data_IF_025176359214
#
_entry.id   IF_025176359214
#
_cell.length_a   1.000
_cell.length_b   1.000
_cell.length_c   1.000
_cell.angle_alpha   90.00
_cell.angle_beta   90.00
_cell.angle_gamma   90.00
#
_symmetry.space_group_name_H-M   'P 1'
#
loop_
_entity.id
_entity.type
_entity.pdbx_description
1 polymer ?
#
# COMPACT_ATOMS: atom_id res chain seq x y z
N UNK A 1 -32.03 12.41 89.59
CA UNK A 1 -30.83 11.63 89.27
C UNK A 1 -31.30 12.35 87.88
N UNK A 2 -30.16 12.75 86.96
CA UNK A 2 -30.01 13.25 85.60
C UNK A 2 -29.93 12.38 84.89
N UNK A 3 -30.39 11.70 83.57
CA UNK A 3 -29.71 11.30 82.87
C UNK A 3 -28.54 11.54 81.92
N UNK A 4 -27.25 10.88 81.27
CA UNK A 4 -26.52 11.79 80.37
C UNK A 4 -26.99 11.00 79.33
N UNK A 5 -27.16 12.49 78.36
CA UNK A 5 -27.03 11.87 76.30
C UNK A 5 -26.06 11.59 75.83
N UNK A 6 -25.56 10.50 75.46
CA UNK A 6 -24.50 9.98 74.75
C UNK A 6 -24.94 10.80 73.10
N UNK A 7 -23.74 11.77 72.97
CA UNK A 7 -23.60 12.52 71.55
C UNK A 7 -23.37 11.60 70.63
N UNK A 8 -23.11 10.76 69.41
CA UNK A 8 -22.76 9.59 68.69
C UNK A 8 -22.10 10.28 67.65
N UNK A 9 -21.19 10.63 67.06
CA UNK A 9 -20.20 11.08 66.24
C UNK A 9 -20.39 10.26 65.33
N UNK A 10 -21.38 11.13 64.26
CA UNK A 10 -21.68 9.56 63.16
C UNK A 10 -20.25 10.20 62.04
N UNK A 11 -19.18 9.42 61.89
CA UNK A 11 -18.79 9.38 60.63
C UNK A 11 -18.40 9.29 59.51
N UNK A 12 -19.09 10.28 58.26
CA UNK A 12 -19.35 10.02 57.12
C UNK A 12 -18.20 9.81 55.95
N UNK A 13 -18.35 8.62 56.05
CA UNK A 13 -17.21 8.72 54.61
C UNK A 13 -17.42 8.80 53.59
N UNK A 14 -16.93 10.07 53.10
CA UNK A 14 -17.10 10.29 51.09
C UNK A 14 -16.08 9.62 50.30
N UNK A 15 -16.75 8.64 49.90
CA UNK A 15 -16.44 7.83 48.97
C UNK A 15 -15.73 8.73 47.77
N UNK A 16 -14.88 8.73 47.19
CA UNK A 16 -14.42 9.44 45.79
C UNK A 16 -14.57 8.55 44.62
N UNK A 17 -15.49 8.71 43.84
CA UNK A 17 -16.41 7.88 42.85
C UNK A 17 -15.24 8.16 41.72
N UNK A 18 -14.25 7.83 41.74
CA UNK A 18 -13.41 8.19 40.38
C UNK A 18 -14.01 7.67 39.04
N UNK A 19 -14.73 8.45 38.15
CA UNK A 19 -15.79 7.98 37.09
C UNK A 19 -14.55 7.85 36.09
N UNK A 20 -13.88 6.97 35.55
CA UNK A 20 -13.26 6.06 34.58
C UNK A 20 -13.91 6.98 33.34
N UNK A 21 -13.61 7.27 32.22
CA UNK A 21 -14.41 7.69 31.49
C UNK A 21 -13.57 6.61 30.32
N UNK A 22 -14.96 6.11 29.63
CA UNK A 22 -14.00 4.76 28.80
C UNK A 22 -13.41 4.98 27.81
N UNK A 23 -12.05 4.33 28.11
CA UNK A 23 -10.92 4.78 26.73
C UNK A 23 -11.73 4.39 25.33
N UNK A 24 -12.46 5.43 24.91
CA UNK A 24 -12.62 4.85 23.25
C UNK A 24 -11.33 4.55 22.68
N UNK A 25 -11.05 3.34 22.42
CA UNK A 25 -10.32 3.25 21.17
C UNK A 25 -10.74 4.06 19.85
N UNK A 26 -9.55 4.75 19.18
CA UNK A 26 -9.51 5.66 18.42
C UNK A 26 -9.93 5.06 17.10
N UNK A 27 -11.16 5.38 16.12
CA UNK A 27 -11.26 4.31 14.92
C UNK A 27 -10.19 4.52 13.96
N UNK A 28 -10.15 2.69 13.98
CA UNK A 28 -8.59 2.66 13.15
C UNK A 28 -9.10 3.28 11.94
N UNK A 29 -8.31 4.11 10.62
CA UNK A 29 -8.79 3.99 9.10
C UNK A 29 -8.52 3.45 8.56
N UNK A 30 -8.55 3.53 7.03
CA UNK A 30 -8.18 2.99 6.13
C UNK A 30 -7.59 4.26 5.00
N UNK A 31 -6.04 4.06 4.41
CA UNK A 31 -6.71 4.91 3.00
C UNK A 31 -7.32 4.01 1.69
N UNK A 32 -8.19 4.91 0.76
CA UNK A 32 -8.78 4.34 -0.24
C UNK A 32 -9.31 5.48 -1.54
N UNK A 33 -9.45 4.89 -2.52
CA UNK A 33 -9.29 5.81 -4.10
C UNK A 33 -10.76 5.96 -4.24
N UNK A 34 -11.73 5.32 -3.39
CA UNK A 34 -13.39 6.23 -3.23
C UNK A 34 -13.91 4.76 -4.37
N UNK A 35 -13.26 3.70 -4.53
CA UNK A 35 -14.25 2.61 -5.49
C UNK A 35 -15.18 3.05 -6.53
N UNK A 36 -14.37 4.15 -7.36
CA UNK A 36 -15.15 4.76 -8.48
C UNK A 36 -14.33 5.06 -9.59
N UNK A 37 -14.40 5.00 -11.00
CA UNK A 37 -13.29 5.61 -12.10
C UNK A 37 -13.08 4.66 -12.28
N UNK A 38 -11.85 4.62 -13.61
CA UNK A 38 -11.41 3.86 -14.61
C UNK A 38 -10.78 2.86 -13.65
N UNK A 39 -10.52 1.80 -14.76
CA UNK A 39 -9.48 0.86 -13.77
C UNK A 39 -8.49 0.92 -14.36
N UNK A 40 -7.45 0.64 -13.67
CA UNK A 40 -5.66 0.68 -13.83
C UNK A 40 -5.27 -0.27 -13.45
N UNK A 41 -4.86 -1.47 -14.59
CA UNK A 41 -3.77 -2.15 -14.39
C UNK A 41 -2.45 -1.84 -13.08
N UNK A 42 -2.26 -3.10 -12.17
CA UNK A 42 -1.50 -3.40 -11.30
C UNK A 42 -0.79 -4.86 -11.73
N UNK A 43 0.44 -4.35 -11.98
CA UNK A 43 1.58 -5.48 -11.99
C UNK A 43 2.83 -5.65 -12.21
N UNK A 44 3.58 -5.90 -12.63
CA UNK A 44 5.29 -5.27 -12.78
C UNK A 44 5.77 -4.61 -13.29
N UNK A 45 5.14 -3.52 -14.36
CA UNK A 45 5.14 -2.84 -15.14
C UNK A 45 4.21 -1.59 -14.60
N UNK A 46 3.24 -1.79 -13.95
CA UNK A 46 2.14 -1.10 -13.81
C UNK A 46 2.06 -0.61 -11.95
N UNK A 47 2.89 -0.30 -11.47
CA UNK A 47 3.02 -0.06 -9.97
C UNK A 47 2.11 1.05 -10.00
N UNK A 48 0.94 1.16 -8.73
CA UNK A 48 0.18 2.76 -8.46
C UNK A 48 0.21 3.00 -7.05
N UNK A 49 0.58 4.17 -7.06
CA UNK A 49 0.89 5.31 -6.23
C UNK A 49 0.03 6.63 -5.85
N UNK A 50 0.25 7.19 -4.81
CA UNK A 50 -0.37 8.36 -4.50
C UNK A 50 0.43 8.82 -3.17
N UNK A 51 0.65 10.40 -3.53
CA UNK A 51 1.52 10.72 -2.35
C UNK A 51 0.34 11.98 -1.71
N UNK A 52 0.77 12.10 -0.70
CA UNK A 52 -0.62 12.58 -0.11
C UNK A 52 -0.16 12.99 1.29
N UNK A 53 -0.16 14.01 1.91
CA UNK A 53 -0.21 15.07 3.30
C UNK A 53 -1.33 14.89 4.19
N UNK A 54 -1.25 14.58 5.14
CA UNK A 54 -2.28 14.43 6.23
C UNK A 54 -2.38 15.94 7.24
N UNK A 55 -3.55 16.45 7.74
CA UNK A 55 -3.89 17.88 8.21
C UNK A 55 -3.83 17.15 9.69
N UNK A 56 -3.71 16.33 10.12
CA UNK A 56 -3.81 16.19 11.74
C UNK A 56 -2.89 14.40 11.70
N UNK A 57 -2.91 14.53 13.13
CA UNK A 57 -2.03 12.77 13.52
C UNK A 57 -3.40 11.93 12.93
N UNK A 58 -3.14 10.65 12.14
CA UNK A 58 -3.96 10.03 11.90
C UNK A 58 -3.75 8.85 11.87
N UNK A 59 -4.34 7.60 12.77
CA UNK A 59 -4.02 6.13 13.01
C UNK A 59 -4.69 5.39 11.82
N UNK A 60 -3.55 4.66 11.20
CA UNK A 60 -3.96 3.96 9.86
C UNK A 60 -3.90 2.63 9.96
N UNK A 61 -5.12 1.34 9.57
CA UNK A 61 -4.37 0.05 9.74
C UNK A 61 -4.22 -0.72 8.47
N UNK A 62 -3.92 0.10 7.19
CA UNK A 62 -3.72 0.05 6.17
C UNK A 62 -4.47 0.50 4.74
N UNK A 63 -4.60 -0.46 3.87
CA UNK A 63 -5.55 0.25 2.88
C UNK A 63 -7.31 -0.67 2.52
N UNK A 64 -8.25 0.39 1.45
CA UNK A 64 -8.82 -0.87 1.54
C UNK A 64 -9.44 -0.10 -0.01
N UNK A 65 -9.56 -0.81 -1.18
CA UNK A 65 -9.27 -0.74 -2.73
C UNK A 65 -11.17 -1.72 -3.01
N UNK A 66 -11.15 -1.17 -4.30
CA UNK A 66 -12.35 -2.03 -5.17
C UNK A 66 -10.94 -2.69 -6.19
N UNK A 67 -10.62 -3.79 -6.02
CA UNK A 67 -9.99 -4.57 -6.97
C UNK A 67 -10.46 -6.09 -7.60
N UNK A 68 -10.01 -6.75 -9.04
CA UNK A 68 -10.02 -7.52 -9.20
C UNK A 68 -8.88 -8.35 -9.88
N UNK A 69 -8.91 -9.37 -10.15
CA UNK A 69 -7.77 -9.88 -10.51
C UNK A 69 -8.05 -10.69 -12.15
N UNK A 70 -7.10 -10.92 -12.71
CA UNK A 70 -7.48 -11.16 -14.05
C UNK A 70 -7.47 -12.94 -13.98
N UNK A 71 -7.94 -13.69 -14.99
CA UNK A 71 -8.31 -14.97 -14.94
C UNK A 71 -7.23 -16.01 -14.53
N UNK A 72 -5.68 -15.41 -14.99
CA UNK A 72 -4.65 -16.20 -14.72
C UNK A 72 -3.75 -15.87 -13.88
N UNK A 73 -4.35 -14.65 -12.99
CA UNK A 73 -3.02 -13.89 -12.02
C UNK A 73 -3.03 -15.39 -11.15
N UNK A 74 -1.45 -15.08 -10.46
CA UNK A 74 -0.94 -16.30 -9.90
C UNK A 74 0.52 -15.39 -8.77
N UNK A 75 0.66 -14.52 -9.26
CA UNK A 75 1.40 -13.51 -8.31
C UNK A 75 1.05 -12.85 -7.55
N UNK A 76 1.40 -12.25 -6.37
CA UNK A 76 1.05 -12.02 -4.59
C UNK A 76 0.53 -10.38 -4.99
N UNK A 77 -0.23 -9.62 -4.47
CA UNK A 77 -0.38 -7.84 -4.31
C UNK A 77 0.06 -7.55 -3.57
N UNK A 78 1.29 -6.18 -2.89
CA UNK A 78 1.52 -5.68 -1.84
C UNK A 78 0.76 -4.44 -1.92
N UNK A 79 0.42 -4.17 -0.81
CA UNK A 79 -0.08 -2.89 -0.38
C UNK A 79 1.29 -2.29 0.72
N UNK A 80 1.65 -0.88 0.26
CA UNK A 80 2.61 -0.41 1.88
C UNK A 80 2.47 1.47 1.77
N UNK A 81 2.67 1.80 2.78
CA UNK A 81 2.62 3.23 3.16
C UNK A 81 4.08 3.52 3.38
N UNK A 82 4.84 4.64 3.11
CA UNK A 82 6.14 5.12 3.02
C UNK A 82 6.14 6.60 3.88
N UNK A 83 6.89 7.65 3.77
CA UNK A 83 7.27 8.76 4.67
C UNK A 83 8.01 9.24 3.29
N UNK A 84 7.37 10.26 2.82
CA UNK A 84 8.07 11.12 1.98
C UNK A 84 7.39 10.54 0.63
N UNK A 85 7.94 10.80 -0.29
CA UNK A 85 7.12 10.50 -2.22
C UNK A 85 7.91 9.49 -2.34
N UNK A 86 7.15 9.25 -3.69
CA UNK A 86 7.53 7.96 -4.25
C UNK A 86 8.73 7.88 -4.83
N UNK A 87 9.91 6.59 -4.87
CA UNK A 87 10.98 6.41 -6.07
C UNK A 87 11.13 5.31 -6.21
N UNK A 88 11.12 4.71 -7.50
CA UNK A 88 10.88 3.86 -7.75
C UNK A 88 12.84 3.37 -8.12
N UNK A 89 13.26 2.06 -7.66
CA UNK A 89 12.63 0.42 -6.63
C UNK A 89 12.88 1.13 -5.32
N UNK A 90 12.07 1.62 -4.32
CA UNK A 90 12.28 1.79 -3.02
C UNK A 90 11.93 0.21 -2.43
N UNK A 91 13.54 0.16 -1.99
CA UNK A 91 13.25 -1.07 -0.93
C UNK A 91 11.81 -0.73 0.03
N UNK A 92 11.43 -2.42 0.48
CA UNK A 92 10.00 -1.91 1.04
C UNK A 92 10.58 -2.05 2.49
N UNK A 93 12.01 -2.39 3.04
CA UNK A 93 12.68 -2.17 3.84
C UNK A 93 12.33 -0.97 5.33
N UNK A 94 11.69 0.40 4.59
CA UNK A 94 11.21 1.24 5.28
C UNK A 94 10.17 1.66 5.16
N UNK A 95 8.64 0.59 4.47
CA UNK A 95 7.38 0.58 5.12
C UNK A 95 7.22 0.86 6.58
N UNK A 96 6.19 2.12 6.66
CA UNK A 96 5.50 1.99 8.06
C UNK A 96 4.35 1.24 8.13
N UNK A 97 3.87 0.56 7.21
CA UNK A 97 3.01 -0.64 7.18
C UNK A 97 2.88 -0.69 5.72
N UNK A 98 3.09 -2.31 5.52
CA UNK A 98 2.87 -3.14 4.72
C UNK A 98 2.20 -4.20 4.85
N UNK A 99 1.29 -4.96 3.41
CA UNK A 99 0.73 -5.90 3.40
C UNK A 99 0.54 -6.49 2.43
N UNK A 100 1.10 -8.29 2.53
CA UNK A 100 0.76 -8.52 1.03
C UNK A 100 -0.34 -9.94 0.90
N UNK A 101 -0.97 -9.79 0.07
CA UNK A 101 -1.99 -10.96 -0.26
C UNK A 101 -1.97 -11.77 -1.51
N UNK A 102 -2.39 -12.93 -1.11
CA UNK A 102 -2.35 -13.53 -2.04
C UNK A 102 -3.76 -13.70 -3.29
N UNK A 103 -3.28 -14.17 -4.17
CA UNK A 103 -4.34 -14.43 -5.82
C UNK A 103 -5.90 -14.68 -5.03
N UNK A 104 -5.62 -15.65 -3.55
CA UNK A 104 -6.97 -15.93 -3.56
C UNK A 104 -7.77 -14.91 -2.72
N UNK A 105 -7.03 -13.30 -2.22
CA UNK A 105 -8.63 -12.75 -1.72
C UNK A 105 -8.75 -11.67 -2.77
N UNK A 106 -8.37 -12.47 -4.27
CA UNK A 106 -9.23 -11.74 -5.00
C UNK A 106 -10.30 -12.21 -6.17
N UNK A 107 -10.87 -11.36 -6.24
CA UNK A 107 -12.41 -12.28 -7.20
C UNK A 107 -11.70 -11.50 -8.70
N UNK A 108 -12.25 -12.46 -9.76
CA UNK A 108 -12.47 -12.22 -10.88
C UNK A 108 -13.31 -10.40 -11.05
N UNK A 109 -14.04 -10.43 -10.47
CA UNK A 109 -15.40 -9.22 -10.34
C UNK A 109 -14.94 -8.29 -9.56
N UNK A 110 -14.92 -7.38 -9.91
CA UNK A 110 -14.38 -5.25 -8.69
C UNK A 110 -15.46 -6.17 -7.00
N UNK A 111 -14.32 -6.39 -6.31
CA UNK A 111 -14.89 -6.08 -5.04
C UNK A 111 -14.14 -5.30 -4.02
N UNK A 112 -14.47 -4.62 -2.87
CA UNK A 112 -13.57 -4.38 -1.87
C UNK A 112 -12.41 -4.99 -1.54
N UNK A 113 -11.51 -4.82 -1.35
CA UNK A 113 -9.79 -5.79 -0.91
C UNK A 113 -9.48 -5.38 0.31
N UNK A 114 -9.17 -5.79 1.48
CA UNK A 114 -8.77 -5.00 2.90
C UNK A 114 -7.25 -5.93 2.75
N UNK A 115 -6.30 -4.23 2.76
CA UNK A 115 -4.97 -4.67 3.34
C UNK A 115 -4.84 -4.06 4.48
N UNK A 116 -5.03 -5.13 5.80
CA UNK A 116 -4.63 -4.94 6.83
C UNK A 116 -3.89 -5.40 8.14
N UNK A 117 -2.66 -4.30 8.43
CA UNK A 117 -1.81 -4.72 9.38
C UNK A 117 -1.71 -4.15 10.39
N UNK A 118 -0.21 -4.19 11.56
CA UNK A 118 -0.43 -3.36 12.60
C UNK A 118 -0.49 -1.67 12.43
N UNK A 119 -1.60 -1.18 13.05
CA UNK A 119 -1.67 -0.14 12.93
C UNK A 119 -0.63 1.19 13.23
N UNK A 120 -0.30 2.21 12.17
CA UNK A 120 0.37 2.96 12.31
C UNK A 120 -0.02 4.39 12.13
N UNK A 121 0.55 5.88 13.29
CA UNK A 121 0.33 6.56 13.23
C UNK A 121 0.92 7.64 12.41
N UNK A 122 0.16 8.03 11.60
CA UNK A 122 0.80 9.07 10.74
C UNK A 122 0.99 10.48 10.79
N UNK A 123 2.25 11.30 11.73
CA UNK A 123 2.13 12.77 12.00
C UNK A 123 1.63 13.87 10.86
N UNK A 124 0.95 14.56 11.56
CA UNK A 124 0.31 16.17 10.90
C UNK A 124 1.62 16.70 10.03
N UNK A 125 0.79 16.82 8.57
CA UNK A 125 1.75 18.10 7.73
C UNK A 125 3.22 17.34 7.57
N UNK A 126 3.16 15.88 7.66
CA UNK A 126 4.48 14.96 6.73
C UNK A 126 3.73 14.69 5.68
N UNK A 127 4.35 14.60 4.32
CA UNK A 127 3.95 13.65 3.33
C UNK A 127 4.63 12.54 3.73
N UNK A 128 3.65 11.39 2.66
CA UNK A 128 3.36 10.27 2.85
C UNK A 128 3.20 9.35 1.52
N UNK A 129 3.35 8.63 0.93
CA UNK A 129 3.13 7.49 -0.27
C UNK A 129 2.35 6.61 -0.10
N UNK A 130 1.44 6.06 -0.35
CA UNK A 130 0.63 4.79 -0.67
C UNK A 130 1.36 3.91 -1.96
N UNK A 131 1.51 2.28 -1.74
CA UNK A 131 1.98 2.27 -2.95
C UNK A 131 1.22 1.00 -3.40
N UNK A 132 0.77 0.54 -4.10
CA UNK A 132 0.01 -0.60 -4.67
C UNK A 132 0.81 -1.25 -5.50
N UNK A 133 1.50 -2.54 -5.88
CA UNK A 133 2.59 -3.22 -6.43
C UNK A 133 1.93 -4.76 -6.56
N UNK A 134 2.72 -5.67 -7.80
CA UNK A 134 2.51 -6.60 -7.56
C UNK A 134 3.55 -7.27 -8.78
N UNK A 135 4.35 -8.63 -8.75
CA UNK A 135 5.19 -9.69 -9.38
C UNK A 135 4.18 -9.95 -10.52
N UNK A 136 2.90 -9.75 -10.74
CA UNK A 136 2.29 -10.20 -11.81
C UNK A 136 3.08 -9.89 -13.46
N UNK A 137 3.12 -10.65 -13.95
CA UNK A 137 3.21 -10.62 -15.71
C UNK A 137 2.25 -9.14 -16.17
N UNK A 138 3.14 -8.51 -17.04
CA UNK A 138 2.46 -7.59 -17.42
C UNK A 138 1.79 -8.22 -18.86
N UNK A 139 0.67 -8.34 -18.76
CA UNK A 139 -0.34 -9.55 -19.49
C UNK A 139 -1.72 -9.38 -18.66
N UNK A 140 -2.76 -8.80 -19.63
CA UNK A 140 -4.24 -8.12 -18.85
C UNK A 140 -5.01 -9.59 -18.28
N UNK A 141 -4.43 -10.92 -18.69
CA UNK A 141 -5.12 -12.19 -17.93
C UNK A 141 -4.31 -12.56 -16.64
N UNK A 142 -3.55 -11.94 -16.09
CA UNK A 142 -2.23 -12.25 -15.21
C UNK A 142 -2.00 -11.11 -14.47
N UNK A 143 -2.45 -9.94 -14.91
CA UNK A 143 -2.47 -8.85 -13.68
C UNK A 143 -3.64 -8.47 -12.83
N UNK A 144 -3.49 -7.39 -11.91
CA UNK A 144 -4.88 -6.75 -11.28
C UNK A 144 -5.20 -5.74 -11.97
N UNK A 145 -6.45 -5.56 -11.31
CA UNK A 145 -7.24 -4.14 -11.63
C UNK A 145 -7.35 -2.90 -10.37
N UNK A 146 -7.56 -2.35 -9.85
CA UNK A 146 -8.09 -1.22 -9.05
C UNK A 146 -8.90 -0.18 -10.12
N UNK A 147 -9.69 0.17 -9.14
CA UNK A 147 -10.83 0.98 -9.55
C UNK A 147 -10.04 2.66 -8.69
N UNK A 148 -10.44 3.52 -9.82
CA UNK A 148 -9.72 4.96 -9.31
C UNK A 148 -8.15 5.00 -9.24
N UNK A 149 -7.27 4.40 -10.10
CA UNK A 149 -5.45 3.67 -9.56
C UNK A 149 -5.15 5.66 -8.92
N UNK A 150 -3.76 5.54 -9.73
CA UNK A 150 -3.14 6.67 -9.17
C UNK A 150 -3.47 8.35 -10.08
N UNK A 151 -4.54 8.18 -10.95
CA UNK A 151 -5.01 9.53 -11.48
C UNK A 151 -6.22 9.99 -10.13
N UNK A 152 -6.78 9.18 -8.89
CA UNK A 152 -7.97 9.41 -8.46
C UNK A 152 -7.28 9.61 -6.75
N UNK A 153 -8.15 11.00 -5.91
CA UNK A 153 -7.69 11.40 -4.60
C UNK A 153 -7.55 10.28 -3.94
N UNK A 154 -6.82 10.21 -2.97
CA UNK A 154 -7.18 9.07 -1.57
C UNK A 154 -8.03 9.95 -0.64
N UNK A 155 -8.58 8.83 -0.01
CA UNK A 155 -9.86 9.12 0.79
C UNK A 155 -8.94 8.67 2.08
N UNK A 156 -9.57 9.02 3.66
CA UNK A 156 -10.16 7.88 4.62
C UNK A 156 -10.99 7.34 5.17
N UNK A 157 -11.47 5.90 5.32
CA UNK A 157 -12.41 5.70 5.37
C UNK A 157 -12.09 4.66 6.43
N UNK A 158 -13.18 4.68 6.98
CA UNK A 158 -13.84 3.26 8.38
C UNK A 158 -13.78 2.08 7.76
N UNK A 159 -14.17 0.74 8.83
CA UNK A 159 -13.55 -0.68 8.67
C UNK A 159 -14.99 -0.70 7.25
N UNK A 160 -15.85 0.05 7.08
CA UNK A 160 -16.88 -0.40 6.08
C UNK A 160 -17.27 0.66 4.92
N UNK A 161 -15.74 1.10 4.47
CA UNK A 161 -15.63 1.77 3.14
C UNK A 161 -16.31 3.00 3.69
N UNK A 162 -16.88 3.73 4.84
CA UNK A 162 -17.68 5.07 4.50
C UNK A 162 -16.38 6.84 4.73
N UNK A 163 -16.31 7.06 4.20
CA UNK A 163 -15.66 8.32 4.12
C UNK A 163 -15.56 8.83 5.69
N UNK A 164 -14.73 9.51 6.08
CA UNK A 164 -14.24 9.43 7.49
C UNK A 164 -14.45 11.53 7.20
N UNK A 165 -15.25 12.40 7.52
CA UNK A 165 -14.60 13.83 7.39
C UNK A 165 -14.34 14.13 8.62
N UNK A 166 -13.80 15.73 8.01
CA UNK A 166 -12.81 16.44 8.69
C UNK A 166 -11.02 16.35 8.83
N UNK A 167 -10.97 14.79 7.94
CA UNK A 167 -9.20 14.53 8.38
C UNK A 167 -9.13 14.63 6.44
N UNK A 168 -8.48 16.30 6.39
CA UNK A 168 -7.67 16.20 4.74
C UNK A 168 -7.11 15.80 4.14
N UNK A 169 -7.03 14.78 2.94
CA UNK A 169 -5.95 14.85 2.59
C UNK A 169 -5.48 16.31 1.71
N UNK A 170 -4.26 16.74 1.88
CA UNK A 170 -3.89 17.93 1.24
C UNK A 170 -2.91 17.13 -0.02
N UNK A 171 -3.28 18.06 -1.11
CA UNK A 171 -3.07 16.95 -2.57
C UNK A 171 -1.56 17.76 -2.05
N UNK A 172 -0.52 16.36 -2.60
CA UNK A 172 0.84 16.97 -3.18
C UNK A 172 1.31 18.17 -3.84
N UNK A 173 1.34 19.34 -3.60
CA UNK A 173 1.80 20.29 -4.26
C UNK A 173 2.98 19.89 -4.62
N UNK A 174 3.35 19.39 -6.26
CA UNK A 174 4.05 19.90 -6.73
C UNK A 174 5.06 20.89 -6.34
N UNK A 175 6.15 21.17 -5.24
CA UNK A 175 7.08 22.14 -5.54
C UNK A 175 7.77 22.21 -6.75
N UNK A 176 7.88 23.95 -6.68
CA UNK A 176 7.75 24.43 -8.35
C UNK A 176 9.37 23.62 -8.86
N UNK A 177 9.70 22.84 -9.75
CA UNK A 177 10.71 22.38 -10.48
C UNK A 177 11.54 23.07 -9.76
N UNK A 178 12.70 23.17 -9.99
CA UNK A 178 13.49 24.05 -9.41
C UNK A 178 14.35 24.27 -10.80
N UNK A 179 14.16 25.61 -10.83
CA UNK A 179 15.09 26.33 -12.60
C UNK A 179 15.83 25.20 -13.00
N UNK A 180 15.76 24.89 -14.28
CA UNK A 180 16.81 24.16 -14.68
C UNK A 180 18.44 24.77 -14.13
N UNK A 181 18.66 24.28 -13.61
CA UNK A 181 20.21 24.45 -12.96
C UNK A 181 20.91 25.16 -14.72
N UNK A 182 21.31 25.85 -14.72
CA UNK A 182 21.91 26.79 -16.02
C UNK A 182 23.48 26.74 -15.48
N UNK A 183 24.21 25.87 -14.70
CA UNK A 183 25.59 25.33 -14.75
C UNK A 183 25.14 23.47 -15.62
N UNK A 184 24.58 24.00 -17.06
CA UNK A 184 25.57 22.96 -17.35
C UNK A 184 26.90 23.28 -17.69
N UNK A 185 27.54 22.30 -17.00
CA UNK A 185 28.91 21.92 -17.55
C UNK A 185 29.03 22.10 -18.96
N UNK A 186 30.57 23.04 -19.52
CA UNK A 186 30.79 23.37 -20.31
C UNK A 186 31.30 21.84 -20.87
N UNK A 187 30.42 21.13 -22.40
CA UNK A 187 30.63 20.04 -23.10
C UNK A 187 31.81 20.15 -23.46
N UNK A 188 32.99 18.80 -22.85
CA UNK A 188 34.02 18.42 -22.88
C UNK A 188 34.14 17.80 -24.27
N UNK A 189 34.09 18.59 -25.75
CA UNK A 189 34.46 17.99 -27.04
C UNK A 189 35.44 17.79 -27.43
N UNK A 190 35.93 16.39 -26.69
CA UNK A 190 37.22 15.83 -27.11
C UNK A 190 37.11 14.10 -27.12
N UNK A 191 36.09 13.21 -28.21
CA UNK A 191 36.56 12.38 -28.18
C UNK A 191 37.09 11.88 -30.08
N UNK A 192 38.40 11.25 -29.20
CA UNK A 192 39.78 10.93 -30.16
C UNK A 192 38.43 9.64 -30.78
N UNK A 193 38.53 9.54 -32.37
CA UNK A 193 38.17 8.35 -32.63
C UNK A 193 38.79 7.50 -32.86
N UNK A 194 38.50 6.50 -31.92
CA UNK A 194 39.15 4.95 -32.27
C UNK A 194 38.27 4.11 -33.21
N UNK A 195 39.34 3.73 -34.11
CA UNK A 195 38.41 3.19 -35.20
C UNK A 195 37.90 1.28 -34.11
N UNK A 196 36.65 0.92 -34.38
CA UNK A 196 36.55 -0.44 -34.75
C UNK A 196 37.23 -1.21 -35.04
N UNK A 197 37.52 -2.33 -34.13
CA UNK A 197 38.10 -3.73 -34.62
C UNK A 197 37.03 -4.51 -35.30
N UNK A 198 36.94 -4.55 -36.31
CA UNK A 198 36.07 -5.43 -37.45
C UNK A 198 36.46 -6.58 -36.55
N UNK A 199 35.36 -7.29 -36.14
CA UNK A 199 35.20 -8.72 -36.17
C UNK A 199 34.62 -9.68 -36.96
N UNK A 200 35.62 -10.99 -37.22
CA UNK A 200 35.28 -12.05 -38.28
C UNK A 200 34.06 -12.46 -37.86
N UNK A 201 33.22 -12.98 -39.03
CA UNK A 201 31.94 -13.69 -38.95
C UNK A 201 32.56 -15.33 -38.59
N UNK A 202 32.43 -15.81 -37.32
CA UNK A 202 32.37 -17.17 -37.06
C UNK A 202 31.39 -17.84 -37.37
N UNK A 203 30.85 -18.59 -38.20
CA UNK A 203 30.00 -19.65 -38.21
C UNK A 203 29.97 -20.80 -37.48
N UNK A 204 28.73 -20.61 -36.29
CA UNK A 204 28.51 -22.28 -35.79
C UNK A 204 27.61 -22.98 -35.94
N UNK A 205 27.16 -23.59 -36.74
CA UNK A 205 26.19 -24.65 -37.15
C UNK A 205 26.16 -25.68 -35.87
N UNK A 206 25.25 -25.68 -34.89
CA UNK A 206 24.70 -26.68 -33.71
C UNK A 206 23.58 -26.83 -33.90
N UNK A 207 23.33 -27.79 -34.38
CA UNK A 207 22.20 -29.04 -34.30
C UNK A 207 22.07 -30.01 -33.09
N UNK A 208 21.90 -29.98 -32.10
CA UNK A 208 20.97 -31.23 -31.23
C UNK A 208 20.36 -30.56 -30.65
N UNK A 209 18.81 -31.23 -30.05
CA UNK A 209 18.57 -31.70 -30.19
C UNK A 209 18.31 -32.27 -28.63
N UNK A 210 17.31 -31.69 -27.60
CA UNK A 210 16.44 -32.66 -26.76
C UNK A 210 15.10 -32.90 -25.99
N UNK A 211 14.57 -33.68 -26.77
CA UNK A 211 13.70 -33.80 -26.52
C UNK A 211 13.30 -34.92 -24.95
N UNK A 212 12.08 -35.13 -24.64
CA UNK A 212 12.07 -35.71 -22.87
C UNK A 212 11.93 -34.87 -21.81
N UNK A 213 10.91 -34.90 -20.98
CA UNK A 213 9.95 -35.60 -20.63
C UNK A 213 8.55 -34.67 -20.26
N UNK A 214 7.51 -35.16 -20.60
CA UNK A 214 6.11 -35.03 -19.63
C UNK A 214 5.77 -36.09 -19.08
N UNK A 215 6.17 -35.72 -17.54
CA UNK A 215 5.37 -36.54 -16.40
C UNK A 215 4.14 -36.12 -16.08
N UNK A 216 2.94 -36.82 -16.30
CA UNK A 216 1.67 -36.87 -16.45
C UNK A 216 2.09 -37.25 -14.70
N UNK A 217 1.05 -36.34 -13.97
CA UNK A 217 0.39 -37.03 -12.76
C UNK A 217 -1.16 -37.54 -12.79
N UNK A 218 -1.25 -38.41 -12.70
CA UNK A 218 -2.70 -39.12 -12.51
C UNK A 218 -3.13 -38.25 -11.27
N UNK A 219 -4.86 -38.44 -10.75
CA UNK A 219 -5.56 -38.37 -9.95
C UNK A 219 -5.61 -39.82 -9.08
N UNK A 220 -5.52 -40.12 -7.58
CA UNK A 220 -6.19 -40.62 -6.89
C UNK A 220 -7.90 -40.67 -6.85
N UNK A 221 -8.29 -41.88 -7.38
CA UNK A 221 -9.51 -42.24 -7.00
C UNK A 221 -9.62 -42.22 -5.55
N UNK A 222 -10.81 -41.94 -4.78
CA UNK A 222 -10.95 -42.61 -3.22
C UNK A 222 -12.47 -41.98 -3.68
N UNK A 223 -12.82 -43.88 -3.48
CA UNK A 223 -14.45 -44.11 -3.19
C UNK A 223 -14.43 -44.46 -1.89
N UNK A 224 -15.49 -43.96 -1.24
CA UNK A 224 -16.25 -44.92 -0.11
C UNK A 224 -17.18 -43.62 0.46
#
# INVERSE_FOLDING_TARGET
MKPIHHLGVGLIVLAASTLGTPAQALPVLFVSTGHTGAQTQTDINHTQHWTFSVSQNVTVGGGLFDMKRGPSSTADVSFAIFEGTYSPPASLDNALLQKDLTNTAFAQRFKAVLFQNTVTTLLAGHTYTGVLFSDALDAQNKGYFVKGGSASPLLFVNAKGKAVAGIEILPSIALPEAPPSRFASPASTDATLIPEPTLPALMALGLAGLAWATRRSQPAAHKT
#
